data_IF_190528411281
#
_entry.id   IF_190528411281
#
_cell.length_a   1.000
_cell.length_b   1.000
_cell.length_c   1.000
_cell.angle_alpha   90.00
_cell.angle_beta   90.00
_cell.angle_gamma   90.00
#
_symmetry.space_group_name_H-M   'P 1'
#
loop_
_entity.id
_entity.type
_entity.pdbx_description
1 polymer ?
#
# COMPACT_ATOMS: atom_id res chain seq x y z
N UNK A 1 1.02 7.08 5.45
CA UNK A 1 -0.16 6.12 4.38
C UNK A 1 -1.14 7.30 4.12
N UNK A 2 -2.20 7.18 3.69
CA UNK A 2 -2.80 8.64 3.03
C UNK A 2 -4.18 7.53 2.64
N UNK A 3 -5.35 8.79 2.90
CA UNK A 3 -6.81 8.20 2.69
C UNK A 3 -7.27 8.77 1.70
N UNK A 4 -7.73 8.19 0.59
CA UNK A 4 -8.31 9.11 -0.62
C UNK A 4 -9.55 8.23 -0.72
N UNK A 5 -11.04 9.30 -0.52
CA UNK A 5 -12.34 9.17 -1.22
C UNK A 5 -12.43 7.22 -0.50
N UNK A 6 -12.04 6.91 0.48
CA UNK A 6 -12.27 5.49 1.66
C UNK A 6 -11.77 4.71 0.46
N UNK A 7 -10.11 4.79 -0.19
CA UNK A 7 -8.99 4.22 -0.30
C UNK A 7 -8.11 4.60 0.00
N UNK A 8 -7.21 3.51 1.26
CA UNK A 8 -6.23 3.20 1.61
C UNK A 8 -4.64 3.20 0.53
N UNK A 9 -3.92 4.67 0.77
CA UNK A 9 -2.89 4.51 -0.04
C UNK A 9 -1.63 3.71 1.02
N UNK A 10 -1.03 2.97 0.46
CA UNK A 10 -0.28 2.18 0.86
C UNK A 10 1.26 2.53 0.41
N UNK A 11 2.15 2.68 1.39
CA UNK A 11 3.70 2.27 0.11
C UNK A 11 4.59 1.48 0.74
N UNK A 12 4.34 0.32 0.24
CA UNK A 12 4.83 -1.13 0.53
C UNK A 12 6.42 -1.43 -0.04
N UNK A 13 6.31 -0.47 -0.88
CA UNK A 13 8.25 -0.85 -2.03
C UNK A 13 8.05 -1.71 -2.83
N UNK A 14 8.79 -1.44 -3.41
CA UNK A 14 9.00 -2.29 -4.69
C UNK A 14 8.98 -3.91 -4.30
N UNK A 15 9.44 -4.65 -3.23
CA UNK A 15 9.29 -5.73 -3.23
C UNK A 15 7.97 -6.27 -2.59
N UNK A 16 7.39 -6.06 -2.28
CA UNK A 16 5.92 -6.09 -1.67
C UNK A 16 4.91 -5.24 -2.25
N UNK A 17 5.77 -4.62 -3.57
CA UNK A 17 4.40 -4.47 -4.40
C UNK A 17 3.78 -5.41 -5.55
N UNK A 18 4.79 -6.00 -6.13
CA UNK A 18 4.04 -7.06 -7.11
C UNK A 18 2.84 -8.09 -6.07
N UNK A 19 3.31 -8.55 -4.33
CA UNK A 19 2.16 -9.22 -4.32
C UNK A 19 1.43 -8.74 -3.73
N UNK A 20 1.35 -7.96 -3.58
CA UNK A 20 0.26 -6.29 -3.10
C UNK A 20 -0.65 -6.19 -4.28
N UNK A 21 -0.84 -5.98 -5.57
CA UNK A 21 -1.07 -6.47 -6.50
C UNK A 21 -2.42 -7.37 -6.63
N UNK A 22 -1.43 -8.66 -6.10
CA UNK A 22 -1.89 -9.73 -6.36
C UNK A 22 -3.54 -9.93 -5.70
N UNK A 23 -3.44 -9.13 -4.60
CA UNK A 23 -4.71 -9.23 -3.65
C UNK A 23 -5.87 -8.63 -3.79
N UNK A 24 -6.75 -8.82 -3.73
CA UNK A 24 -8.22 -8.51 -4.27
C UNK A 24 -8.55 -7.37 -3.37
N UNK A 25 -8.85 -6.26 -3.85
CA UNK A 25 -9.44 -5.08 -3.86
C UNK A 25 -7.63 -4.35 -3.16
N UNK A 26 -6.76 -4.80 -4.15
CA UNK A 26 -5.58 -3.59 -4.76
C UNK A 26 -5.23 -3.58 -5.99
N UNK A 27 -4.96 -2.24 -5.81
CA UNK A 27 -4.95 -1.64 -7.16
C UNK A 27 -3.53 -0.64 -7.35
N UNK A 28 -2.63 -0.92 -8.96
CA UNK A 28 -1.65 0.48 -9.17
C UNK A 28 -2.30 1.66 -8.38
N UNK A 29 -1.29 2.14 -7.57
CA UNK A 29 -1.15 3.96 -7.95
C UNK A 29 -1.12 4.79 -8.76
N UNK A 30 -2.36 5.18 -9.36
CA UNK A 30 -2.06 5.89 -10.92
C UNK A 30 -2.65 7.21 -10.66
N UNK A 31 -3.22 7.77 -9.88
CA UNK A 31 -3.77 9.02 -9.84
C UNK A 31 -3.04 9.91 -10.42
N UNK A 32 -1.90 9.88 -10.57
CA UNK A 32 -1.08 10.96 -11.17
C UNK A 32 -0.86 11.00 -12.72
N UNK A 33 -1.68 9.64 -13.11
CA UNK A 33 -0.92 9.03 -14.75
C UNK A 33 0.10 9.09 -14.58
N UNK A 34 1.03 8.39 -13.42
CA UNK A 34 2.22 7.80 -13.57
C UNK A 34 2.64 6.71 -12.45
N UNK A 35 2.56 5.35 -12.73
CA UNK A 35 2.29 4.13 -12.00
C UNK A 35 3.75 4.45 -10.82
N UNK A 36 3.72 4.67 -9.87
CA UNK A 36 4.29 4.94 -9.40
C UNK A 36 4.65 3.08 -7.86
N UNK A 37 6.15 2.99 -8.94
CA UNK A 37 6.58 1.75 -7.87
C UNK A 37 6.65 1.94 -6.50
N UNK A 38 6.10 1.03 -5.84
CA UNK A 38 5.48 0.61 -4.41
C UNK A 38 4.78 1.85 -3.69
N UNK A 39 3.68 1.95 -4.47
CA UNK A 39 2.93 2.27 -3.93
C UNK A 39 1.69 1.68 -4.76
N UNK A 40 0.60 1.67 -3.40
CA UNK A 40 -0.77 0.06 -3.97
C UNK A 40 -1.82 1.64 -3.20
N UNK A 41 -2.75 1.40 -3.81
CA UNK A 41 -4.41 1.50 -3.76
C UNK A 41 -4.83 0.46 -3.11
N UNK A 42 -5.54 0.37 -2.00
CA UNK A 42 -6.06 -0.77 -1.26
C UNK A 42 -7.66 -0.57 -1.59
N UNK A 43 -8.49 -0.77 -1.40
CA UNK A 43 -9.93 -0.40 -1.48
C UNK A 43 -10.08 -0.75 0.02
N UNK A 44 -10.98 0.23 0.19
CA UNK A 44 -11.73 0.27 1.86
C UNK A 44 -12.33 -0.88 2.36
N UNK A 45 -12.99 -1.77 1.41
CA UNK A 45 -13.13 -3.16 1.30
C UNK A 45 -12.24 -4.44 1.15
N UNK A 46 -10.90 -3.85 1.04
CA UNK A 46 -9.80 -5.03 1.21
C UNK A 46 -9.32 -4.54 2.37
N UNK A 47 -9.59 -3.61 3.29
CA UNK A 47 -8.90 -2.99 4.54
C UNK A 47 -10.17 -2.75 5.13
N UNK A 48 -10.79 -3.75 5.74
CA UNK A 48 -12.20 -3.80 6.39
C UNK A 48 -11.80 -4.60 7.76
N UNK A 49 -11.23 -4.98 7.50
CA UNK A 49 -10.82 -6.31 8.36
C UNK A 49 -9.09 -5.44 9.30
N UNK A 50 -9.27 -5.08 10.65
CA UNK A 50 -8.56 -4.36 11.44
C UNK A 50 -7.02 -5.50 10.96
N UNK A 51 -7.06 -6.81 11.23
CA UNK A 51 -6.05 -7.37 10.61
C UNK A 51 -5.00 -7.65 9.63
N UNK A 52 -6.13 -7.19 8.13
CA UNK A 52 -5.75 -6.51 7.17
C UNK A 52 -5.49 -5.08 7.02
N UNK A 53 -5.83 -4.26 7.77
CA UNK A 53 -5.16 -2.70 8.05
C UNK A 53 -3.64 -2.76 8.59
N UNK A 54 -3.57 -3.73 9.48
CA UNK A 54 -2.36 -3.97 10.42
C UNK A 54 -1.40 -4.65 9.30
N UNK A 55 -1.66 -5.45 8.94
CA UNK A 55 -0.93 -6.32 8.04
C UNK A 55 0.08 -4.88 6.57
N UNK A 56 -0.91 -4.29 6.18
CA UNK A 56 -0.37 -2.81 5.59
C UNK A 56 0.18 -2.17 6.14
N UNK A 57 -0.34 -1.75 7.86
CA UNK A 57 0.58 -0.66 8.04
C UNK A 57 2.53 -1.68 8.58
N UNK A 58 2.53 -2.39 8.82
CA UNK A 58 3.67 -3.33 8.95
C UNK A 58 4.19 -3.49 7.86
N UNK A 59 3.48 -4.14 6.70
CA UNK A 59 4.65 -3.68 5.21
C UNK A 59 5.17 -2.04 5.16
N UNK A 60 3.80 -1.20 5.36
CA UNK A 60 4.87 -0.02 5.08
C UNK A 60 5.96 0.46 5.96
N UNK A 61 5.80 0.16 7.77
CA UNK A 61 6.93 0.30 8.74
C UNK A 61 8.28 -0.51 8.22
N UNK A 62 8.00 -1.65 7.88
CA UNK A 62 9.20 -2.66 7.39
C UNK A 62 9.48 -1.86 6.05
N UNK A 63 8.93 -1.62 5.08
CA UNK A 63 9.72 -0.42 3.94
C UNK A 63 10.71 0.33 4.67
N UNK A 64 9.95 1.35 5.38
CA UNK A 64 10.65 2.81 5.77
C UNK A 64 11.83 2.35 6.98
N UNK A 65 11.65 1.09 7.15
CA UNK A 65 13.00 0.75 8.18
C UNK A 65 14.33 0.23 7.60
N UNK A 66 13.65 -0.42 6.17
CA UNK A 66 14.77 -0.64 5.68
C UNK A 66 15.52 0.25 4.42
N UNK A 67 14.88 1.82 4.32
CA UNK A 67 15.25 2.69 4.31
C UNK A 67 16.20 3.24 5.36
N UNK A 68 17.85 3.81 4.45
CA UNK A 68 18.49 4.37 5.56
C UNK A 68 18.15 5.74 6.55
N UNK A 69 18.08 6.06 7.86
CA UNK A 69 17.75 7.07 8.09
C UNK A 69 18.60 8.03 7.02
N UNK A 70 18.29 9.11 6.53
CA UNK A 70 19.24 10.19 6.28
C UNK A 70 19.56 11.09 7.09
#
# INVERSE_FOLDING_TARGET
MGVWKETLIARVGPEAYEPALKRTGVKEFDITGRPMRGWVMVEGQAVKKEAALQQWIQLAVDFVLTLPPK
#
